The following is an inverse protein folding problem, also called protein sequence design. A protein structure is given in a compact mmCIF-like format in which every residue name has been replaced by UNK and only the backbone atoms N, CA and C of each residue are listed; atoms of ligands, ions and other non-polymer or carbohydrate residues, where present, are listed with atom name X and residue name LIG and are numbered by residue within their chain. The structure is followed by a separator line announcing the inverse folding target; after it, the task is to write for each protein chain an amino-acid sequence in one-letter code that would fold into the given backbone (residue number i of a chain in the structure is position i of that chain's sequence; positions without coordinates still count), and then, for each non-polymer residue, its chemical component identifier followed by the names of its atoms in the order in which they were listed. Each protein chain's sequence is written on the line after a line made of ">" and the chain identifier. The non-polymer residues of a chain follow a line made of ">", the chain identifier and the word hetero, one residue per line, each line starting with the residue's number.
data_IF_167984368994
#
_entry.id   IF_167984368994
#
_cell.length_a   1.000
_cell.length_b   1.000
_cell.length_c   1.000
_cell.angle_alpha   90.00
_cell.angle_beta   90.00
_cell.angle_gamma   90.00
#
_symmetry.space_group_name_H-M   'P 1'
#
loop_
_entity.id
_entity.type
_entity.pdbx_description
1 polymer ?
#
# COMPACT_ATOMS: atom_id res chain seq x y z
N UNK A 1 -29.55 -14.93 43.48
CA UNK A 1 -30.45 -14.24 42.22
C UNK A 1 -29.45 -14.31 41.45
N UNK A 2 -29.37 -15.50 40.10
CA UNK A 2 -28.50 -15.66 38.94
C UNK A 2 -28.91 -14.56 38.14
N UNK A 3 -28.11 -13.52 37.30
CA UNK A 3 -28.66 -13.31 36.05
C UNK A 3 -28.39 -14.28 34.78
N UNK A 4 -29.44 -15.04 34.06
CA UNK A 4 -29.17 -15.76 32.95
C UNK A 4 -28.51 -14.81 31.96
N UNK A 5 -27.12 -15.37 31.54
CA UNK A 5 -26.39 -14.80 30.49
C UNK A 5 -27.34 -15.21 28.74
N UNK A 6 -28.90 -14.57 28.80
CA UNK A 6 -29.37 -15.09 27.59
C UNK A 6 -28.41 -15.38 25.96
N UNK A 7 -28.04 -16.40 25.33
CA UNK A 7 -28.54 -16.58 24.25
C UNK A 7 -28.16 -15.89 23.32
N UNK A 8 -26.84 -15.03 23.52
CA UNK A 8 -26.64 -14.25 22.32
C UNK A 8 -26.19 -15.02 21.35
N UNK A 9 -26.92 -15.38 20.01
CA UNK A 9 -26.03 -16.33 19.12
C UNK A 9 -25.25 -15.34 18.02
N UNK A 10 -24.09 -16.11 17.99
CA UNK A 10 -23.16 -14.84 16.96
C UNK A 10 -23.56 -14.75 15.73
N UNK A 11 -24.39 -13.75 15.37
CA UNK A 11 -24.29 -13.21 14.01
C UNK A 11 -23.45 -12.76 12.68
N UNK A 12 -22.96 -13.62 12.05
CA UNK A 12 -21.98 -13.11 11.17
C UNK A 12 -22.28 -11.91 10.88
N UNK A 13 -21.56 -10.47 10.75
CA UNK A 13 -21.45 -9.15 10.58
C UNK A 13 -20.79 -9.13 9.29
N UNK A 14 -20.44 -9.73 8.75
CA UNK A 14 -19.58 -9.43 7.11
C UNK A 14 -20.29 -8.95 5.95
N UNK A 15 -21.73 -9.45 6.10
CA UNK A 15 -22.43 -9.00 4.70
C UNK A 15 -22.83 -7.42 4.52
N UNK A 16 -22.60 -7.22 6.10
CA UNK A 16 -23.00 -5.17 6.15
C UNK A 16 -22.11 -4.45 5.71
N UNK A 17 -22.08 -3.94 4.38
CA UNK A 17 -21.35 -2.68 3.57
C UNK A 17 -21.66 -1.60 3.92
N UNK A 18 -20.53 -0.89 4.95
CA UNK A 18 -20.41 0.50 5.39
C UNK A 18 -20.09 1.47 4.03
N UNK A 19 -21.51 2.64 3.93
CA UNK A 19 -21.11 3.97 3.47
C UNK A 19 -20.76 4.54 4.38
N UNK A 20 -18.89 4.52 4.01
CA UNK A 20 -18.52 6.05 4.50
C UNK A 20 -17.10 6.29 4.62
N UNK A 21 -16.23 6.91 3.98
CA UNK A 21 -15.37 6.34 4.11
C UNK A 21 -14.38 7.74 5.00
N UNK A 22 -13.70 7.69 6.26
CA UNK A 22 -12.59 8.51 6.58
C UNK A 22 -10.85 8.37 6.15
N UNK A 23 -10.89 7.18 5.25
CA UNK A 23 -9.81 6.99 5.02
C UNK A 23 -9.53 7.76 3.22
N UNK A 24 -10.46 8.90 2.97
CA UNK A 24 -10.30 9.62 1.99
C UNK A 24 -9.73 10.29 2.37
N UNK A 25 -8.99 10.52 3.58
CA UNK A 25 -7.89 12.10 3.97
C UNK A 25 -6.46 12.15 3.43
N UNK A 26 -6.19 10.39 3.04
CA UNK A 26 -4.73 9.95 2.72
C UNK A 26 -4.52 10.07 1.14
N UNK A 27 -5.34 9.48 0.50
CA UNK A 27 -5.65 9.42 -0.98
C UNK A 27 -6.67 10.53 -1.39
N UNK A 28 -6.81 11.83 -0.75
CA UNK A 28 -7.44 12.91 -1.61
C UNK A 28 -6.86 13.26 -2.89
N UNK A 29 -7.88 12.68 -4.17
CA UNK A 29 -7.25 12.29 -5.49
C UNK A 29 -6.91 13.92 -5.93
N UNK A 30 -6.21 14.57 -5.76
CA UNK A 30 -5.28 15.62 -6.61
C UNK A 30 -4.92 15.49 -7.83
N UNK A 31 -5.67 15.94 -8.73
CA UNK A 31 -4.96 16.09 -9.92
C UNK A 31 -3.25 16.11 -10.14
N UNK A 32 -2.78 15.67 -10.56
CA UNK A 32 -1.11 16.10 -10.51
C UNK A 32 -0.44 15.56 -9.43
N UNK A 33 -0.95 15.06 -8.29
CA UNK A 33 -0.50 14.18 -7.02
C UNK A 33 -0.61 12.71 -7.26
N UNK A 34 0.25 12.15 -7.57
CA UNK A 34 0.01 10.67 -6.88
C UNK A 34 0.96 9.91 -5.89
N UNK A 35 0.38 8.71 -5.23
CA UNK A 35 0.58 8.16 -4.42
C UNK A 35 1.61 6.64 -4.62
N UNK A 36 2.98 6.86 -4.33
CA UNK A 36 4.01 5.47 -4.26
C UNK A 36 3.21 3.97 -4.53
N UNK A 37 2.39 4.07 -3.77
CA UNK A 37 1.02 2.95 -3.58
C UNK A 37 0.53 2.82 -4.84
N UNK A 38 0.20 3.78 -5.03
CA UNK A 38 -0.96 3.92 -6.48
C UNK A 38 -0.23 3.20 -7.75
N UNK A 39 1.17 3.37 -8.03
CA UNK A 39 2.00 3.47 -9.03
C UNK A 39 2.96 2.27 -8.88
N UNK A 40 3.10 1.16 -8.01
CA UNK A 40 3.97 0.35 -7.59
C UNK A 40 2.60 -0.96 -7.84
N UNK A 41 1.65 -0.63 -7.29
CA UNK A 41 0.97 -1.73 -7.83
C UNK A 41 -0.49 -1.49 -8.85
N UNK A 42 -1.40 -2.00 -9.48
CA UNK A 42 -1.78 -2.26 -10.78
C UNK A 42 -2.64 -1.07 -11.21
N UNK A 43 -2.31 -0.56 -12.05
CA UNK A 43 -3.07 1.20 -12.33
C UNK A 43 -4.03 1.04 -12.76
N UNK A 44 -4.43 -0.15 -13.63
CA UNK A 44 -6.00 0.02 -13.38
C UNK A 44 -6.77 0.13 -12.41
N UNK A 45 -6.67 -0.73 -11.43
CA UNK A 45 -6.90 -0.62 -9.58
C UNK A 45 -6.74 0.55 -9.76
N UNK A 46 -6.07 1.47 -9.49
CA UNK A 46 -5.34 2.80 -8.90
C UNK A 46 -6.72 3.76 -9.74
N UNK A 47 -6.79 3.76 -11.08
CA UNK A 47 -7.79 4.53 -12.48
C UNK A 47 -8.86 4.55 -11.79
N UNK A 48 -9.67 2.90 -11.32
CA UNK A 48 -11.16 2.70 -10.72
C UNK A 48 -10.85 3.12 -9.58
N UNK A 49 -10.10 3.32 -8.87
CA UNK A 49 -10.32 4.13 -6.93
C UNK A 49 -10.44 5.44 -7.17
N UNK A 50 -9.52 6.03 -8.36
CA UNK A 50 -9.62 7.50 -7.98
C UNK A 50 -11.18 7.88 -8.94
N UNK A 51 -11.55 6.66 -9.97
CA UNK A 51 -12.84 7.12 -10.64
C UNK A 51 -14.04 6.99 -10.06
N UNK A 52 -14.20 5.97 -9.58
CA UNK A 52 -15.49 5.70 -9.09
C UNK A 52 -15.28 4.91 -7.10
N UNK A 53 -14.12 5.05 -6.81
CA UNK A 53 -14.25 4.58 -4.96
C UNK A 53 -14.40 3.06 -5.03
N UNK A 54 -14.70 2.24 -4.14
CA UNK A 54 -15.25 1.47 -3.55
C UNK A 54 -15.60 1.66 -2.30
N UNK A 55 -16.79 0.52 -2.37
CA UNK A 55 -17.27 0.29 -0.69
C UNK A 55 -16.28 -1.15 -0.07
N UNK A 56 -15.99 -0.72 1.49
CA UNK A 56 -15.53 -1.67 2.16
C UNK A 56 -16.46 -1.97 2.85
N UNK A 57 -16.44 -3.67 3.21
CA UNK A 57 -17.17 -4.55 4.61
C UNK A 57 -17.04 -4.14 5.62
N UNK A 58 -17.47 -4.18 6.56
CA UNK A 58 -17.10 -4.19 7.97
C UNK A 58 -15.95 -5.26 8.25
N UNK A 59 -15.58 -6.20 7.83
CA UNK A 59 -14.64 -7.18 7.69
C UNK A 59 -13.02 -6.12 7.48
N UNK A 60 -13.22 -6.23 6.37
CA UNK A 60 -11.98 -5.28 5.97
C UNK A 60 -11.69 -3.43 6.62
N UNK A 61 -12.76 -3.39 7.35
CA UNK A 61 -12.48 -2.03 7.93
C UNK A 61 -12.01 -2.19 9.03
N UNK A 62 -12.50 -3.86 9.88
CA UNK A 62 -11.85 -4.06 10.71
C UNK A 62 -10.50 -4.60 10.63
N UNK A 63 -9.64 -5.00 9.37
CA UNK A 63 -8.42 -5.76 9.52
C UNK A 63 -7.80 -4.51 9.15
N UNK A 64 -8.24 -3.43 8.34
CA UNK A 64 -7.62 -2.58 8.25
C UNK A 64 -7.24 -1.50 9.50
N UNK A 65 -7.99 -1.31 10.45
CA UNK A 65 -7.85 -0.63 11.75
C UNK A 65 -7.08 -1.24 12.24
N UNK A 66 -7.67 -2.38 12.83
CA UNK A 66 -6.41 -3.34 13.13
C UNK A 66 -4.68 -2.94 13.10
N UNK A 67 -4.88 -3.50 11.45
CA UNK A 67 -3.86 -3.39 11.15
C UNK A 67 -2.87 -1.88 11.49
N UNK A 68 -3.66 -0.46 11.21
CA UNK A 68 -2.98 1.00 11.42
C UNK A 68 -2.83 1.11 12.91
N UNK A 69 -3.23 0.59 13.69
CA UNK A 69 -3.06 1.00 15.52
C UNK A 69 -2.04 -0.34 15.30
N UNK A 70 -1.52 -1.11 15.34
CA UNK A 70 -0.60 -2.07 15.58
C UNK A 70 0.35 -0.97 14.50
N UNK A 71 0.57 -0.90 13.34
CA UNK A 71 1.62 -0.55 12.56
C UNK A 71 2.18 1.43 13.52
N UNK A 72 0.87 2.21 14.38
CA UNK A 72 0.78 3.20 14.42
C UNK A 72 1.84 2.90 16.01
N UNK A 73 1.93 2.16 16.50
CA UNK A 73 2.35 1.94 17.91
C UNK A 73 3.84 1.34 17.71
N UNK A 74 3.93 0.76 16.79
CA UNK A 74 5.45 0.27 16.50
C UNK A 74 6.74 1.33 15.64
N UNK A 75 5.94 2.13 15.02
CA UNK A 75 6.45 3.17 14.11
C UNK A 75 6.73 4.46 15.15
N UNK A 76 6.14 4.03 16.66
CA UNK A 76 6.47 5.55 17.31
C UNK A 76 7.25 5.35 18.05
N UNK A 77 7.95 3.99 17.83
CA UNK A 77 9.41 4.08 18.74
C UNK A 77 10.71 4.68 17.70
N UNK A 78 10.22 5.14 16.58
CA UNK A 78 11.25 5.91 16.07
C UNK A 78 11.46 7.63 15.85
N UNK A 79 9.93 7.91 16.59
CA UNK A 79 9.79 9.12 17.40
C UNK A 79 10.12 10.07 15.90
N UNK A 80 10.81 10.55 15.97
CA UNK A 80 11.09 12.14 14.61
C UNK A 80 11.32 11.37 13.35
N UNK A 81 11.59 9.95 12.92
CA UNK A 81 12.20 8.93 12.16
C UNK A 81 11.11 8.10 11.53
N UNK A 82 9.91 8.64 12.25
CA UNK A 82 8.65 7.93 11.28
C UNK A 82 7.95 8.33 10.35
N UNK A 83 6.70 7.95 9.35
CA UNK A 83 5.91 8.26 8.47
C UNK A 83 6.79 9.51 8.19
N UNK A 84 7.90 9.20 7.44
CA UNK A 84 8.81 10.64 6.82
C UNK A 84 8.29 10.79 5.49
N UNK A 85 7.77 12.52 5.65
CA UNK A 85 7.07 12.05 4.17
C UNK A 85 8.28 12.73 3.01
N UNK A 86 7.99 11.64 1.72
CA UNK A 86 8.82 11.65 0.78
C UNK A 86 8.00 12.87 -0.85
N UNK A 87 8.62 13.25 -1.56
CA UNK A 87 8.40 13.85 -2.89
C UNK A 87 9.16 13.87 -3.80
N UNK A 88 8.59 13.52 -5.23
CA UNK A 88 9.10 13.02 -6.31
C UNK A 88 8.85 13.89 -7.58
N UNK A 89 9.28 15.46 -7.98
CA UNK A 89 9.13 16.12 -8.89
C UNK A 89 9.13 15.63 -10.46
N UNK A 90 7.97 15.24 -11.32
CA UNK A 90 8.12 14.49 -12.30
C UNK A 90 7.34 15.26 -13.14
N UNK A 91 8.11 15.98 -14.90
CA UNK A 91 7.64 16.23 -15.66
C UNK A 91 6.66 15.83 -17.07
N UNK A 92 6.12 15.92 -17.11
CA UNK A 92 5.16 15.59 -17.79
C UNK A 92 4.17 17.07 -19.09
N UNK A 93 4.16 16.33 -19.87
CA UNK A 93 3.74 17.50 -21.30
C UNK A 93 3.96 18.61 -20.86
N UNK A 94 5.44 19.07 -20.25
CA UNK A 94 5.09 20.81 -20.25
C UNK A 94 4.59 21.49 -18.51
N UNK A 95 4.13 20.48 -17.51
CA UNK A 95 3.83 20.71 -16.41
C UNK A 95 4.30 19.64 -15.89
N UNK A 96 4.36 19.64 -13.86
CA UNK A 96 4.63 18.59 -13.62
C UNK A 96 3.73 18.29 -12.52
N UNK A 97 3.64 16.77 -12.33
CA UNK A 97 3.46 15.89 -11.47
C UNK A 97 4.20 15.35 -10.32
N UNK A 98 3.95 15.05 -9.23
CA UNK A 98 4.22 14.62 -7.83
C UNK A 98 4.21 13.39 -7.31
N UNK A 99 4.72 12.85 -7.19
CA UNK A 99 4.66 11.24 -6.81
C UNK A 99 5.09 11.49 -4.71
N UNK A 100 4.55 11.17 -4.52
CA UNK A 100 4.51 11.30 -2.78
C UNK A 100 4.40 9.81 -2.36
N UNK A 101 5.38 10.18 -1.27
CA UNK A 101 5.23 8.75 -0.25
C UNK A 101 5.40 9.26 1.51
N UNK A 102 5.12 7.71 2.06
CA UNK A 102 5.17 7.89 3.56
C UNK A 102 6.15 7.04 3.73
N UNK A 103 7.57 6.90 4.27
CA UNK A 103 8.31 5.70 4.80
C UNK A 103 7.99 5.50 6.32
N UNK A 104 7.85 4.66 6.24
CA UNK A 104 7.10 4.29 7.91
C UNK A 104 8.27 4.42 8.96
N UNK A 105 9.41 3.83 9.18
CA UNK A 105 10.18 4.52 9.78
C UNK A 105 11.53 4.49 8.89
N UNK A 106 12.52 5.43 9.62
CA UNK A 106 14.32 5.08 9.06
C UNK A 106 15.28 4.80 10.38
N UNK A 107 16.29 4.27 10.58
CA UNK A 107 17.07 3.94 11.72
C UNK A 107 18.32 5.19 11.11
N UNK A 108 18.69 6.16 11.55
CA UNK A 108 19.52 7.45 11.11
C UNK A 108 21.00 6.47 11.64
N UNK A 109 21.23 5.88 12.55
CA UNK A 109 22.68 5.32 13.02
C UNK A 109 22.76 4.10 12.36
N UNK A 110 21.87 2.99 11.60
CA UNK A 110 22.63 2.33 10.88
C UNK A 110 22.04 2.60 9.29
N UNK A 111 22.03 3.90 8.87
CA UNK A 111 21.31 4.83 7.92
C UNK A 111 19.77 2.92 6.88
N UNK A 112 19.09 2.90 8.09
CA UNK A 112 18.64 1.53 7.49
C UNK A 112 16.75 2.38 7.38
N UNK A 113 16.13 2.36 5.94
CA UNK A 113 14.95 2.47 5.91
C UNK A 113 13.87 1.17 6.22
N UNK A 114 13.04 0.99 6.91
CA UNK A 114 12.20 0.35 7.34
C UNK A 114 10.76 0.41 6.89
N UNK A 115 10.35 -0.69 6.42
CA UNK A 115 8.73 -0.50 5.91
C UNK A 115 7.91 -2.05 6.85
N UNK A 116 6.56 -1.57 7.47
CA UNK A 116 6.05 -2.19 8.01
C UNK A 116 5.32 -2.63 7.58
N UNK A 117 4.44 -4.48 7.92
CA UNK A 117 4.02 -4.34 7.54
C UNK A 117 2.65 -5.68 8.60
N UNK A 118 1.29 -5.29 8.74
CA UNK A 118 0.30 -5.77 9.35
C UNK A 118 0.09 -7.33 8.49
N UNK A 119 0.30 -8.47 8.82
CA UNK A 119 -0.74 -9.28 8.10
C UNK A 119 -1.08 -10.46 8.95
N UNK A 120 -1.69 -11.26 9.01
CA UNK A 120 -2.11 -12.52 9.70
C UNK A 120 -1.52 -14.16 9.42
N UNK A 121 -0.88 -14.57 10.39
CA UNK A 121 0.14 -16.14 9.78
C UNK A 121 1.22 -15.52 9.67
N UNK A 122 2.29 -14.67 9.59
CA UNK A 122 3.13 -14.40 9.81
C UNK A 122 4.41 -15.59 9.56
N UNK A 123 4.38 -16.57 10.76
CA UNK A 123 5.28 -17.85 10.73
C UNK A 123 4.89 -18.69 9.64
N UNK A 124 3.64 -19.04 9.47
CA UNK A 124 3.06 -19.79 7.95
C UNK A 124 3.55 -19.14 7.00
N UNK A 125 2.80 -18.10 6.57
CA UNK A 125 3.32 -17.29 4.82
C UNK A 125 4.68 -17.23 4.57
N UNK A 126 5.82 -17.02 5.85
CA UNK A 126 7.15 -17.50 6.00
C UNK A 126 7.68 -18.73 5.52
N UNK A 127 6.77 -19.87 6.12
CA UNK A 127 7.54 -21.18 6.09
C UNK A 127 6.94 -21.62 4.79
N UNK A 128 5.81 -21.12 3.67
CA UNK A 128 5.44 -21.08 2.76
C UNK A 128 5.60 -20.76 1.35
N UNK A 129 6.81 -19.40 1.96
CA UNK A 129 7.53 -18.90 0.99
C UNK A 129 6.90 -17.37 0.09
N UNK A 130 5.77 -16.92 1.48
CA UNK A 130 4.77 -16.19 0.49
C UNK A 130 5.60 -14.35 0.83
N UNK A 131 6.30 -14.75 1.81
CA UNK A 131 6.98 -13.45 2.64
C UNK A 131 8.77 -13.54 1.63
N UNK A 132 8.89 -12.44 1.22
CA UNK A 132 8.38 -11.15 1.36
C UNK A 132 7.98 -10.86 0.21
N UNK A 133 6.56 -10.16 0.06
CA UNK A 133 5.52 -9.89 -0.67
C UNK A 133 6.22 -8.92 -1.82
N UNK A 134 6.27 -9.16 -3.20
CA UNK A 134 6.97 -8.59 -4.04
C UNK A 134 6.31 -7.16 -4.12
N UNK A 135 4.96 -6.90 -3.77
CA UNK A 135 4.69 -5.03 -3.83
C UNK A 135 5.25 -4.47 -2.75
N UNK A 136 4.95 -5.20 -1.35
CA UNK A 136 5.87 -4.85 -0.35
C UNK A 136 7.38 -3.94 -0.86
N UNK A 137 8.22 -5.43 -1.52
CA UNK A 137 9.60 -5.31 -1.79
C UNK A 137 9.73 -3.80 -2.89
N UNK A 138 8.46 -3.63 -3.47
CA UNK A 138 8.68 -2.77 -5.01
C UNK A 138 8.35 -1.27 -4.01
N UNK A 139 7.56 -1.27 -2.81
CA UNK A 139 7.39 -0.12 -1.56
C UNK A 139 8.34 0.45 -1.53
N UNK A 140 9.49 -0.44 -0.58
CA UNK A 140 10.42 0.01 0.44
C UNK A 140 11.80 0.10 -0.40
N UNK A 141 11.85 -0.19 -1.90
CA UNK A 141 12.77 0.19 -3.17
C UNK A 141 12.85 1.38 -3.99
N UNK A 142 10.79 1.61 -4.39
CA UNK A 142 10.58 3.11 -4.70
C UNK A 142 11.37 4.40 -3.27
N UNK A 143 10.55 3.68 -1.99
CA UNK A 143 11.20 5.13 -1.18
C UNK A 143 12.86 5.03 -1.20
N UNK A 144 13.75 4.40 -1.18
CA UNK A 144 14.92 4.12 -1.62
C UNK A 144 15.42 4.44 -2.47
N UNK A 145 14.45 4.80 -3.98
CA UNK A 145 14.83 5.67 -5.29
C UNK A 145 14.64 7.86 -4.87
N UNK A 146 13.43 7.36 -4.26
CA UNK A 146 13.64 8.34 -3.90
C UNK A 146 14.32 9.41 -2.91
N UNK A 147 14.72 8.91 -1.95
CA UNK A 147 15.36 9.17 -0.88
C UNK A 147 17.06 9.14 -1.66
N UNK A 148 17.30 8.28 -2.10
CA UNK A 148 18.97 8.53 -2.84
C UNK A 148 18.99 9.09 -3.38
N UNK A 149 17.98 9.10 -4.91
CA UNK A 149 18.32 10.07 -6.58
C UNK A 149 17.41 11.32 -5.57
N UNK A 150 16.39 11.56 -5.44
CA UNK A 150 16.12 13.34 -4.91
C UNK A 150 16.55 13.76 -3.85
N UNK A 151 16.62 13.15 -2.68
CA UNK A 151 17.04 14.00 -1.35
C UNK A 151 18.81 14.11 -1.20
N UNK A 152 19.12 13.13 -2.06
CA UNK A 152 20.84 12.52 -2.02
C UNK A 152 21.27 11.99 -0.19
N UNK A 153 20.30 11.41 0.66
CA UNK A 153 20.21 11.12 1.52
C UNK A 153 20.83 9.43 1.99
N UNK A 154 21.51 9.59 2.72
CA UNK A 154 22.01 7.97 2.93
C UNK A 154 21.50 6.84 3.27
N UNK A 155 20.88 5.62 2.73
CA UNK A 155 20.29 4.23 2.37
C UNK A 155 21.36 3.20 2.43
N UNK A 156 21.61 2.27 3.62
CA UNK A 156 22.50 1.64 3.48
C UNK A 156 21.44 0.29 3.39
N UNK A 157 20.72 -0.16 4.34
CA UNK A 157 19.80 -1.32 4.59
C UNK A 157 18.98 -0.60 3.90
N UNK A 158 17.74 -1.33 3.29
CA UNK A 158 16.19 -1.63 3.06
C UNK A 158 16.02 -3.06 4.07
N UNK A 159 14.75 -2.82 5.19
CA UNK A 159 14.23 -3.77 5.84
C UNK A 159 12.74 -3.61 5.55
N UNK A 160 12.32 -4.66 5.58
CA UNK A 160 10.92 -5.05 5.49
C UNK A 160 10.50 -6.12 6.52
N UNK A 161 9.69 -5.56 7.50
CA UNK A 161 8.99 -6.34 8.93
C UNK A 161 7.63 -6.49 8.67
N UNK A 162 7.60 -7.59 8.76
CA UNK A 162 6.16 -8.25 9.14
C UNK A 162 6.04 -8.45 10.35
N UNK A 163 4.63 -8.09 11.10
CA UNK A 163 4.01 -8.09 12.38
C UNK A 163 2.50 -8.69 12.27
N UNK A 164 2.30 -9.66 13.00
CA UNK A 164 1.24 -10.23 13.31
C UNK A 164 0.73 -10.11 15.04
N UNK A 165 -0.16 -10.62 15.83
CA UNK A 165 -0.66 -10.35 16.85
C UNK A 165 -0.14 -11.43 17.92
N UNK A 166 1.00 -12.46 17.19
CA UNK A 166 1.26 -13.70 17.86
C UNK A 166 2.60 -14.01 17.90
N UNK A 167 3.13 -13.22 16.65
CA UNK A 167 4.64 -13.31 16.41
C UNK A 167 5.08 -12.52 17.09
N UNK A 168 6.67 -12.95 17.34
CA UNK A 168 7.65 -11.63 16.80
C UNK A 168 7.82 -11.04 15.60
N UNK A 169 8.15 -9.74 15.61
CA UNK A 169 8.54 -9.10 13.99
C UNK A 169 9.36 -9.98 13.26
N UNK A 170 8.98 -10.52 11.71
CA UNK A 170 9.85 -10.94 10.95
C UNK A 170 10.70 -9.94 9.98
N UNK A 171 11.25 -9.94 10.03
CA UNK A 171 12.39 -8.85 9.20
C UNK A 171 13.00 -9.53 8.04
N UNK A 172 13.48 -9.14 6.68
CA UNK A 172 13.69 -8.92 5.38
C UNK A 172 14.66 -8.11 4.78
N UNK A 173 15.94 -8.19 5.12
CA UNK A 173 16.65 -7.40 4.55
C UNK A 173 16.48 -7.24 2.58
N UNK A 174 16.26 -6.31 1.71
CA UNK A 174 15.67 -6.19 0.39
C UNK A 174 16.58 -5.33 0.28
N UNK A 175 16.84 -6.41 -1.31
CA UNK A 175 18.25 -5.31 -2.09
C UNK A 175 17.47 -4.45 -2.98
N UNK A 176 18.78 -3.14 -2.79
CA UNK A 176 18.95 -2.11 -3.10
C UNK A 176 18.65 -1.91 -4.67
N UNK A 177 17.58 -1.12 -4.88
CA UNK A 177 17.25 -1.20 -6.78
C UNK A 177 16.57 0.02 -6.92
N UNK A 178 17.06 0.89 -7.78
CA UNK A 178 16.87 1.59 -8.25
C UNK A 178 15.59 1.49 -9.40
N UNK A 179 14.36 2.46 -8.99
CA UNK A 179 13.08 2.29 -9.91
C UNK A 179 12.60 3.52 -10.21
N UNK A 180 13.29 4.54 -10.11
CA UNK A 180 13.12 5.86 -10.56
C UNK A 180 12.51 5.81 -11.93
N UNK A 181 13.05 4.95 -12.76
CA UNK A 181 12.27 5.65 -14.19
C UNK A 181 10.82 4.40 -14.34
N UNK A 182 11.07 3.76 -13.84
CA UNK A 182 10.20 2.83 -13.81
C UNK A 182 8.53 3.55 -12.63
N UNK A 183 9.23 4.06 -11.67
CA UNK A 183 8.55 5.27 -10.83
C UNK A 183 7.75 6.34 -12.10
N UNK A 184 8.90 6.93 -12.72
CA UNK A 184 8.30 8.03 -13.83
C UNK A 184 7.06 8.04 -14.74
N UNK A 185 7.44 6.81 -15.46
CA UNK A 185 6.85 5.82 -16.16
C UNK A 185 5.04 5.89 -15.87
N UNK A 186 5.26 4.43 -14.41
CA UNK A 186 3.94 4.68 -13.82
C UNK A 186 2.77 5.76 -13.04
N UNK A 187 3.85 6.70 -13.21
CA UNK A 187 2.98 7.97 -12.41
C UNK A 187 2.65 8.70 -13.46
N UNK A 188 3.07 8.68 -14.78
CA UNK A 188 2.62 9.47 -15.78
C UNK A 188 1.72 8.57 -16.88
N UNK A 189 1.77 7.65 -17.08
CA UNK A 189 0.28 6.64 -17.49
C UNK A 189 -0.74 6.60 -16.31
N UNK A 190 -0.89 6.75 -15.19
CA UNK A 190 -1.48 7.19 -14.30
C UNK A 190 -2.42 8.25 -14.36
N UNK A 191 -1.33 9.56 -14.88
CA UNK A 191 -1.61 10.84 -14.91
C UNK A 191 -2.38 10.93 -16.18
N UNK A 192 -2.21 9.80 -17.55
CA UNK A 192 -2.85 9.96 -18.69
C UNK A 192 -3.85 10.09 -18.86
N UNK A 193 -4.02 8.39 -18.12
CA UNK A 193 -5.37 7.47 -18.01
C UNK A 193 -5.77 8.58 -17.27
N UNK A 194 -6.16 9.13 -16.45
CA UNK A 194 -7.01 9.79 -15.47
C UNK A 194 -7.40 11.19 -16.06
N UNK A 195 -6.47 12.04 -17.05
CA UNK A 195 -6.82 12.95 -18.22
C UNK A 195 -7.72 12.83 -19.40
N UNK A 196 -7.62 11.42 -19.94
CA UNK A 196 -8.35 11.06 -20.99
C UNK A 196 -9.28 10.26 -20.81
N UNK A 197 -9.31 9.91 -19.80
CA UNK A 197 -10.52 8.92 -19.29
C UNK A 197 -10.19 7.61 -19.88
N UNK A 198 -8.76 7.09 -20.76
CA UNK A 198 -8.70 5.75 -20.53
C UNK A 198 -7.89 4.84 -19.60
N UNK A 199 -8.60 3.76 -20.02
CA UNK A 199 -8.67 2.62 -18.85
C UNK A 199 -7.44 2.04 -18.95
N UNK A 200 -6.08 2.08 -18.16
CA UNK A 200 -4.87 1.46 -18.16
C UNK A 200 -5.17 0.18 -18.38
N UNK A 201 -4.62 -1.03 -19.19
CA UNK A 201 -4.86 -2.22 -19.38
C UNK A 201 -4.00 -3.16 -17.80
N UNK A 202 -5.26 -3.95 -17.79
CA UNK A 202 -5.01 -5.13 -16.34
C UNK A 202 -3.65 -5.93 -16.15
N UNK A 203 -3.03 -5.75 -15.09
CA UNK A 203 -1.90 -6.19 -14.52
C UNK A 203 -2.29 -7.19 -13.39
N UNK A 204 -2.40 -8.71 -14.32
CA UNK A 204 -2.62 -9.64 -13.42
C UNK A 204 -1.39 -9.78 -12.19
N UNK A 205 -2.34 -10.41 -11.32
CA UNK A 205 -0.96 -10.93 -9.70
C UNK A 205 -2.30 -11.50 -8.49
N UNK A 206 -1.35 -12.00 -7.89
CA UNK A 206 -2.17 -12.92 -6.44
C UNK A 206 -3.24 -11.69 -6.22
N UNK A 207 -3.24 -10.13 -6.17
CA UNK A 207 -3.82 -9.25 -5.31
C UNK A 207 -4.98 -9.54 -6.40
N UNK A 208 -5.28 -9.81 -7.39
CA UNK A 208 -6.76 -9.55 -8.19
C UNK A 208 -7.80 -10.46 -7.27
N UNK A 209 -7.77 -11.57 -6.41
CA UNK A 209 -8.46 -11.89 -5.22
C UNK A 209 -9.03 -11.30 -4.62
N UNK A 210 -8.22 -10.13 -4.22
CA UNK A 210 -8.95 -8.83 -3.56
C UNK A 210 -8.59 -7.51 -3.68
N UNK A 211 -8.71 -7.54 -4.87
CA UNK A 211 -9.33 -6.22 -6.12
C UNK A 211 -10.95 -6.33 -5.50
N UNK A 212 -11.57 -4.94 -5.13
CA UNK A 212 -12.81 -4.69 -5.46
C UNK A 212 -13.38 -4.34 -6.46
N UNK A 213 -12.46 -3.70 -7.44
CA UNK A 213 -12.71 -3.80 -8.89
C UNK A 213 -12.31 -5.24 -9.55
N UNK A 214 -12.47 -6.52 -8.93
CA UNK A 214 -12.38 -8.26 -9.92
C UNK A 214 -13.69 -7.67 -10.72
N UNK A 215 -14.66 -7.36 -10.40
CA UNK A 215 -15.88 -7.58 -11.09
C UNK A 215 -16.37 -6.87 -12.59
N UNK A 216 -15.28 -5.63 -12.25
CA UNK A 216 -15.33 -4.77 -13.63
C UNK A 216 -13.63 -4.66 -14.49
N UNK A 217 -13.25 -5.69 -14.04
CA UNK A 217 -11.83 -5.64 -14.35
C UNK A 217 -12.09 -6.85 -15.67
N UNK A 218 -12.41 -6.48 -16.83
CA UNK A 218 -12.26 -7.66 -17.67
C UNK A 218 -10.88 -7.24 -18.37
N UNK A 219 -10.42 -8.23 -18.46
CA UNK A 219 -9.03 -8.77 -18.94
C UNK A 219 -9.24 -8.64 -20.62
N UNK A 220 -8.18 -8.11 -21.10
CA UNK A 220 -8.19 -7.31 -22.38
C UNK A 220 -7.47 -9.18 -23.08
N UNK A 221 -8.27 -9.51 -24.00
CA UNK A 221 -7.86 -10.75 -24.85
C UNK A 221 -8.39 -12.20 -24.40
N UNK A 222 -10.11 -11.99 -24.26
CA UNK A 222 -10.88 -13.40 -24.53
C UNK A 222 -11.32 -13.18 -25.84
N UNK A 223 -11.03 -13.46 -27.20
CA UNK A 223 -11.80 -13.76 -28.08
C UNK A 223 -11.75 -15.43 -27.46
N UNK A 224 -13.44 -15.90 -27.70
CA UNK A 224 -13.60 -16.92 -27.89
C UNK A 224 -13.33 -17.32 -28.73
#
# INVERSE_FOLDING_TARGET
>A
MMLNHSDAKPTKISSLRLANRPAARRLEGRPGIYHVTETIGCLRRSYLERRYGHEESYEQVWVNQRGRALHRQVTWAFQAWSELPIRMKIRQGGFNITLVGHIDAYDPDRATLIEFKSTCYVKWQNRNGMLPRRHHVKQVQSYFSIMTGVYRFPVETLLLAYMDDMTPPLSFQVEKRDLTDCLIERARELDNSLREGEVPLPEPSDLCHYCAFKEDCIPCGGYQ
#
